data_IF_067871651021
#
_entry.id   IF_067871651021
#
_cell.length_a   1.000
_cell.length_b   1.000
_cell.length_c   1.000
_cell.angle_alpha   90.00
_cell.angle_beta   90.00
_cell.angle_gamma   90.00
#
_symmetry.space_group_name_H-M   'P 1'
#
loop_
_entity.id
_entity.type
_entity.pdbx_description
1 polymer ?
#
# COMPACT_ATOMS: atom_id res chain seq x y z
N UNK A 1 -1.72 -19.04 4.39
CA UNK A 1 -1.77 -19.06 2.93
C UNK A 1 -0.66 -17.65 2.35
N UNK A 2 0.75 -18.30 2.16
CA UNK A 2 1.54 -16.61 1.99
C UNK A 2 1.04 -15.62 0.92
N UNK A 3 0.87 -14.61 1.67
CA UNK A 3 0.67 -13.32 0.68
C UNK A 3 1.52 -12.55 0.79
N UNK A 4 1.53 -11.91 -0.71
CA UNK A 4 2.95 -10.88 -1.05
C UNK A 4 2.11 -9.67 -1.17
N UNK A 5 2.99 -8.75 -1.68
CA UNK A 5 2.71 -7.25 -1.74
C UNK A 5 3.43 -6.36 -1.88
N UNK A 6 3.77 -5.42 -3.09
CA UNK A 6 4.23 -4.23 -2.81
C UNK A 6 3.79 -3.50 -1.84
N UNK A 7 5.07 -2.49 -1.12
CA UNK A 7 4.60 -1.92 -0.41
C UNK A 7 4.87 -0.63 -0.93
N UNK A 8 3.96 0.37 -0.51
CA UNK A 8 4.07 1.61 -1.20
C UNK A 8 3.73 2.45 -0.09
N UNK A 9 5.29 3.04 0.04
CA UNK A 9 5.95 4.10 1.13
C UNK A 9 5.51 5.33 0.88
N UNK A 10 4.43 6.33 1.75
CA UNK A 10 4.53 7.26 1.71
C UNK A 10 5.93 8.11 2.09
N UNK A 11 5.96 9.26 2.04
CA UNK A 11 6.96 10.09 2.46
C UNK A 11 6.91 10.58 4.49
N UNK A 12 7.86 10.98 4.80
CA UNK A 12 8.19 10.32 6.02
C UNK A 12 7.83 9.54 7.31
N UNK A 13 7.30 8.20 6.42
CA UNK A 13 7.54 6.90 6.73
C UNK A 13 8.84 5.90 7.26
N UNK A 14 8.84 5.88 8.78
CA UNK A 14 9.80 5.13 8.95
C UNK A 14 10.24 3.59 8.81
N UNK A 15 11.38 3.32 8.49
CA UNK A 15 11.58 1.70 7.63
C UNK A 15 11.16 0.93 9.07
N UNK A 16 10.62 0.90 10.68
CA UNK A 16 9.84 0.52 11.17
C UNK A 16 8.78 0.06 11.10
N UNK A 17 7.83 0.87 10.84
CA UNK A 17 6.70 0.99 10.41
C UNK A 17 6.42 0.21 8.84
N UNK A 18 7.37 -0.10 8.16
CA UNK A 18 7.14 -0.72 6.80
C UNK A 18 7.48 -2.34 7.66
N UNK A 19 8.17 -2.44 8.50
CA UNK A 19 8.04 -4.02 9.09
C UNK A 19 7.13 -4.36 9.38
N UNK A 20 6.62 -3.46 10.43
CA UNK A 20 5.39 -3.76 11.22
C UNK A 20 4.17 -4.11 10.61
N UNK A 21 3.87 -3.02 9.58
CA UNK A 21 2.86 -3.02 8.69
C UNK A 21 2.56 -4.62 7.67
N UNK A 22 3.86 -4.74 7.46
CA UNK A 22 4.21 -6.17 6.77
C UNK A 22 3.92 -7.65 7.62
N UNK A 23 4.39 -7.23 9.07
CA UNK A 23 4.08 -8.65 10.00
C UNK A 23 2.30 -8.81 10.65
N UNK A 24 2.21 -7.37 10.25
CA UNK A 24 0.73 -7.50 11.21
C UNK A 24 -0.77 -7.59 9.62
N UNK A 25 -0.33 -7.39 9.10
CA UNK A 25 -1.17 -7.79 7.42
C UNK A 25 -0.50 -8.98 6.94
N UNK A 26 0.57 -9.77 7.84
CA UNK A 26 0.88 -11.64 7.26
C UNK A 26 1.31 -11.07 6.26
N UNK A 27 1.87 -10.72 5.36
CA UNK A 27 2.65 -10.54 3.83
C UNK A 27 3.98 -10.55 4.22
N UNK A 28 3.87 -10.71 3.06
CA UNK A 28 5.90 -10.86 2.79
C UNK A 28 6.15 -9.70 1.50
N UNK A 29 6.75 -8.66 1.96
CA UNK A 29 6.86 -7.74 0.70
C UNK A 29 7.96 -8.19 -0.13
N UNK A 30 7.94 -8.31 -1.50
CA UNK A 30 8.73 -8.38 -2.54
C UNK A 30 9.42 -7.28 -3.20
N UNK A 31 8.68 -6.07 -2.82
CA UNK A 31 9.10 -4.45 -3.49
C UNK A 31 8.82 -3.75 -2.93
N UNK A 32 9.36 -2.24 -2.67
CA UNK A 32 9.37 -1.17 -1.94
C UNK A 32 9.26 -0.37 -3.16
N UNK A 33 7.60 0.44 -3.24
CA UNK A 33 7.88 1.67 -4.09
C UNK A 33 7.92 2.53 -3.37
N UNK A 34 8.12 4.05 -3.95
CA UNK A 34 8.06 5.26 -3.38
C UNK A 34 6.47 5.87 -3.79
N UNK A 35 5.22 6.31 -2.74
CA UNK A 35 4.27 7.24 -3.36
C UNK A 35 4.53 8.09 -3.92
N UNK A 36 3.59 7.75 -5.07
CA UNK A 36 3.65 8.74 -6.54
C UNK A 36 2.85 9.34 -6.57
N UNK A 37 2.42 10.94 -6.48
CA UNK A 37 0.66 11.20 -6.40
C UNK A 37 0.65 11.57 -8.10
N UNK A 38 0.89 10.79 -8.73
CA UNK A 38 0.85 11.58 -10.13
C UNK A 38 0.07 9.73 -10.54
N UNK A 39 0.46 8.74 -10.07
CA UNK A 39 -0.35 7.10 -10.18
C UNK A 39 -1.43 7.00 -9.59
N UNK A 40 -2.40 6.81 -10.82
CA UNK A 40 -3.32 6.24 -9.94
C UNK A 40 -3.52 4.28 -9.71
N UNK A 41 -3.56 4.34 -8.41
CA UNK A 41 -2.96 3.66 -7.57
C UNK A 41 -4.42 1.95 -8.15
N UNK A 42 -5.83 2.79 -7.95
CA UNK A 42 -6.81 1.93 -7.87
C UNK A 42 -6.53 1.16 -9.08
N UNK A 43 -6.69 2.28 -10.38
CA UNK A 43 -6.59 1.61 -11.72
C UNK A 43 -5.35 0.43 -11.72
N UNK A 44 -4.14 1.00 -11.03
CA UNK A 44 -2.84 0.10 -10.98
C UNK A 44 -3.40 -1.35 -9.84
N UNK A 45 -3.81 -1.38 -8.57
CA UNK A 45 -4.33 -2.16 -8.32
C UNK A 45 -5.35 -3.82 -8.93
N UNK A 46 -5.70 -2.73 -9.75
CA UNK A 46 -7.13 -3.39 -10.50
C UNK A 46 -6.19 -4.49 -11.74
N UNK A 47 -5.05 -3.86 -12.30
CA UNK A 47 -4.48 -4.17 -13.25
C UNK A 47 -3.13 -4.71 -13.16
N UNK A 48 -2.67 -5.01 -11.30
CA UNK A 48 -1.53 -4.93 -11.01
C UNK A 48 -1.95 -7.09 -11.16
N UNK A 49 -1.40 -7.57 -11.87
CA UNK A 49 -1.50 -9.08 -11.91
C UNK A 49 -0.08 -9.98 -12.21
N UNK A 50 0.77 -9.46 -11.43
CA UNK A 50 1.96 -10.54 -11.47
C UNK A 50 1.73 -11.51 -9.93
N UNK A 51 1.78 -12.98 -10.58
CA UNK A 51 1.14 -13.53 -9.69
C UNK A 51 2.72 -14.34 -8.95
N UNK A 52 2.73 -14.58 -7.51
CA UNK A 52 4.32 -15.52 -6.99
C UNK A 52 3.50 -16.22 -6.22
N UNK A 53 4.09 -18.01 -7.24
CA UNK A 53 3.87 -18.92 -6.67
C UNK A 53 2.23 -19.33 -7.34
N UNK A 54 1.53 -18.76 -8.26
CA UNK A 54 0.09 -18.60 -8.01
C UNK A 54 -0.99 -18.05 -6.98
N UNK A 55 -0.45 -16.85 -6.11
CA UNK A 55 -1.13 -15.98 -5.22
C UNK A 55 -0.76 -14.75 -6.17
N UNK A 56 -1.77 -13.81 -5.67
CA UNK A 56 -2.03 -12.43 -6.13
C UNK A 56 -1.03 -11.75 -5.48
N UNK A 57 -0.11 -10.69 -6.29
CA UNK A 57 0.46 -9.38 -5.03
C UNK A 57 -0.65 -8.57 -5.20
N UNK A 58 -0.38 -8.18 -3.73
CA UNK A 58 -1.41 -7.07 -3.15
C UNK A 58 -0.71 -6.21 -2.91
N UNK A 59 -1.51 -4.68 -2.24
CA UNK A 59 -0.49 -3.44 -2.39
C UNK A 59 -0.77 -3.00 -0.94
N UNK A 60 0.19 -3.03 0.14
CA UNK A 60 0.19 -2.53 1.26
C UNK A 60 0.78 -1.10 1.22
N UNK A 61 -0.33 0.13 1.51
CA UNK A 61 -0.21 1.39 2.11
C UNK A 61 0.58 1.48 3.07
N UNK A 62 1.58 2.21 2.90
CA UNK A 62 1.94 2.69 4.13
C UNK A 62 2.39 4.12 4.76
N UNK A 63 1.12 4.97 5.15
CA UNK A 63 0.94 6.23 5.54
C UNK A 63 2.28 6.54 6.48
N UNK A 64 2.22 7.78 7.01
CA UNK A 64 2.72 8.58 8.10
C UNK A 64 2.59 8.39 9.34
N UNK A 65 2.92 8.24 10.35
CA UNK A 65 2.44 8.05 11.57
C UNK A 65 1.88 6.43 12.28
N UNK A 66 2.77 5.76 10.98
CA UNK A 66 2.56 4.35 10.96
C UNK A 66 1.26 3.63 10.60
N UNK A 67 0.63 4.34 10.32
CA UNK A 67 -0.82 3.54 9.97
C UNK A 67 -0.89 3.54 8.49
N UNK A 68 -1.38 1.90 8.43
CA UNK A 68 -1.15 1.47 6.96
C UNK A 68 -2.32 0.41 6.45
N UNK A 69 -2.60 0.49 5.52
CA UNK A 69 -3.63 -0.20 4.64
C UNK A 69 -2.96 -1.58 3.54
N UNK A 70 -3.86 -2.65 3.93
CA UNK A 70 -3.48 -3.84 2.83
C UNK A 70 -4.88 -3.87 1.70
N UNK A 71 -4.56 -3.84 0.71
CA UNK A 71 -5.70 -3.59 -0.19
C UNK A 71 -5.94 -4.97 -0.94
N UNK A 72 -6.05 -5.79 0.03
CA UNK A 72 -6.78 -7.12 -0.31
C UNK A 72 -8.06 -7.15 -0.79
N UNK A 73 -8.90 -6.36 -0.53
CA UNK A 73 -10.20 -5.99 -1.06
C UNK A 73 -10.49 -4.82 -1.78
N UNK A 74 -11.70 -4.85 -2.48
CA UNK A 74 -12.32 -3.34 -3.03
C UNK A 74 -12.35 -2.17 -1.80
N UNK A 75 -13.10 -2.63 -1.05
CA UNK A 75 -13.25 -1.29 0.10
C UNK A 75 -12.03 -1.06 0.97
N UNK A 76 -10.82 -1.74 1.06
CA UNK A 76 -10.04 -1.65 1.59
C UNK A 76 -8.79 -0.93 0.70
N UNK A 77 -9.19 -0.93 -0.52
CA UNK A 77 -8.28 0.33 -1.95
C UNK A 77 -9.31 1.35 -1.86
N UNK A 78 -10.56 1.53 -1.59
CA UNK A 78 -11.32 2.62 -1.44
C UNK A 78 -10.69 3.81 0.04
N UNK A 79 -10.82 2.62 0.95
CA UNK A 79 -10.40 3.62 2.32
C UNK A 79 -8.56 3.95 2.19
N UNK A 80 -8.25 3.20 1.19
CA UNK A 80 -6.06 3.89 1.29
C UNK A 80 -6.71 4.96 0.54
N UNK A 81 -7.36 4.99 -1.12
CA UNK A 81 -7.45 6.21 -1.88
C UNK A 81 -8.05 7.77 -0.91
N UNK A 82 -9.04 7.20 -0.21
CA UNK A 82 -9.67 8.20 1.01
C UNK A 82 -8.81 9.12 1.73
N UNK A 83 -7.70 8.29 2.34
CA UNK A 83 -6.65 8.66 2.75
C UNK A 83 -5.71 9.47 2.41
N UNK A 84 -5.53 8.98 1.22
CA UNK A 84 -4.53 9.57 -0.01
C UNK A 84 -5.07 10.81 -0.14
N UNK A 85 -6.14 10.99 -0.79
CA UNK A 85 -7.00 12.15 -1.07
C UNK A 85 -6.97 13.62 0.16
N UNK A 86 -7.21 12.83 1.39
CA UNK A 86 -6.83 13.69 2.89
C UNK A 86 -5.59 14.29 2.74
N UNK A 87 -4.70 13.11 2.41
CA UNK A 87 -2.83 13.83 2.61
C UNK A 87 -2.85 14.77 1.54
N UNK A 88 -3.20 14.54 0.41
CA UNK A 88 -3.01 15.44 -0.33
C UNK A 88 -3.94 16.95 -0.50
N UNK A 89 -4.89 17.24 0.39
CA UNK A 89 -5.62 18.00 0.92
C UNK A 89 -5.28 19.10 1.56
N UNK A 90 -4.20 18.47 3.09
CA UNK A 90 -2.96 18.40 3.75
C UNK A 90 -2.29 19.24 3.46
N UNK A 91 -1.26 18.85 2.12
CA UNK A 91 -0.07 19.01 1.52
C UNK A 91 -0.40 20.32 1.23
N UNK A 92 -1.84 20.82 0.40
CA UNK A 92 -2.24 21.90 -0.23
C UNK A 92 -2.45 22.92 0.58
N UNK A 93 -2.27 23.11 1.89
CA UNK A 93 -2.93 24.32 2.99
C UNK A 93 -1.63 24.78 3.57
#
# INVERSE_FOLDING_TARGET
MLQFAVAIVFPNVDVKDIVTAAVKSEVHIIDKENYDPEKDYIAYSKSYEPYVNGSKILLLFIFPEGHYTLADTEDHLVEAAEKIKALQQTALN
#
